data_IF_414326081878
#
_entry.id   IF_414326081878
#
_cell.length_a   1.000
_cell.length_b   1.000
_cell.length_c   1.000
_cell.angle_alpha   90.00
_cell.angle_beta   90.00
_cell.angle_gamma   90.00
#
_symmetry.space_group_name_H-M   'P 1'
#
loop_
_entity.id
_entity.type
_entity.pdbx_description
1 polymer ?
#
# COMPACT_ATOMS: atom_id res chain seq x y z
N UNK A 1 40.54 23.08 8.48
CA UNK A 1 39.44 22.83 8.09
C UNK A 1 38.79 21.38 7.33
N UNK A 2 39.05 20.36 7.55
CA UNK A 2 38.82 19.21 6.74
C UNK A 2 38.11 18.54 7.70
N UNK A 3 38.32 18.59 8.99
CA UNK A 3 37.47 18.15 10.32
C UNK A 3 35.55 18.44 10.19
N UNK A 4 35.41 19.58 9.74
CA UNK A 4 34.21 20.31 9.87
C UNK A 4 33.27 19.60 8.54
N UNK A 5 33.77 18.96 8.05
CA UNK A 5 33.07 18.08 6.79
C UNK A 5 32.79 17.07 7.03
N UNK A 6 33.58 16.20 7.92
CA UNK A 6 33.15 14.69 7.99
C UNK A 6 32.14 14.62 9.35
N UNK A 7 31.62 15.49 9.81
CA UNK A 7 30.79 15.26 10.70
C UNK A 7 29.50 15.51 10.55
N UNK A 8 29.24 16.00 9.06
CA UNK A 8 27.69 15.61 8.52
C UNK A 8 27.88 13.69 7.39
N UNK A 9 28.67 13.11 7.10
CA UNK A 9 28.44 11.95 6.68
C UNK A 9 27.44 11.38 7.77
N UNK A 10 27.17 11.24 9.19
CA UNK A 10 26.19 10.39 9.73
C UNK A 10 24.77 10.36 9.17
N UNK A 11 24.29 9.87 8.00
CA UNK A 11 23.12 9.56 7.15
C UNK A 11 22.24 8.77 8.61
N UNK A 12 22.43 9.47 9.53
CA UNK A 12 21.43 8.73 10.86
C UNK A 12 19.74 9.32 10.41
N UNK A 13 18.82 8.45 11.23
CA UNK A 13 16.93 9.34 11.13
C UNK A 13 17.34 11.02 11.51
N UNK A 14 17.00 10.92 10.40
CA UNK A 14 16.75 12.93 10.74
C UNK A 14 16.05 13.06 11.82
N UNK A 15 16.93 13.64 13.27
CA UNK A 15 16.89 14.33 14.03
C UNK A 15 16.21 15.67 13.12
N UNK A 16 15.78 15.99 12.43
CA UNK A 16 14.97 17.25 12.38
C UNK A 16 14.69 18.00 13.55
N UNK A 17 15.30 18.68 14.24
CA UNK A 17 14.88 19.78 15.04
C UNK A 17 14.19 20.78 14.60
N UNK A 18 13.01 20.51 14.19
CA UNK A 18 12.32 21.18 14.12
C UNK A 18 12.09 22.23 15.14
N UNK A 19 12.65 23.88 14.18
CA UNK A 19 12.24 25.10 15.57
C UNK A 19 11.01 25.27 15.32
N UNK A 20 10.92 24.72 16.81
CA UNK A 20 9.53 25.53 17.45
C UNK A 20 9.11 26.58 16.96
N UNK A 21 8.75 27.24 15.83
CA UNK A 21 8.52 28.60 15.36
C UNK A 21 6.98 29.00 16.17
N UNK A 22 6.55 29.09 16.60
CA UNK A 22 5.87 30.34 17.76
C UNK A 22 3.84 29.52 18.00
N UNK A 23 3.52 29.48 18.94
CA UNK A 23 2.29 29.76 18.88
C UNK A 23 0.71 28.82 18.57
N UNK A 24 1.52 27.62 19.01
CA UNK A 24 0.23 26.36 18.71
C UNK A 24 1.02 25.08 18.19
N UNK A 25 1.41 24.01 19.36
CA UNK A 25 2.39 22.93 18.91
C UNK A 25 1.10 21.98 18.12
N UNK A 26 1.48 22.03 16.46
CA UNK A 26 0.70 21.13 15.87
C UNK A 26 1.19 19.58 16.61
N UNK A 27 0.39 18.97 16.57
CA UNK A 27 0.59 17.19 17.15
C UNK A 27 1.79 16.58 16.35
N UNK A 28 2.71 16.26 17.10
CA UNK A 28 3.92 16.13 16.47
C UNK A 28 3.90 14.16 15.60
N UNK A 29 4.45 14.35 14.41
CA UNK A 29 3.83 13.32 13.50
C UNK A 29 5.57 12.77 13.16
N UNK A 30 5.46 11.59 13.50
CA UNK A 30 6.84 11.11 12.80
C UNK A 30 6.34 9.18 12.28
N UNK A 31 7.14 8.60 11.42
CA UNK A 31 7.13 7.43 11.20
C UNK A 31 6.53 5.72 12.13
N UNK A 32 6.63 6.21 13.59
CA UNK A 32 6.69 5.38 14.31
C UNK A 32 4.93 6.05 14.87
N UNK A 33 4.79 6.68 14.60
CA UNK A 33 2.98 6.92 15.47
C UNK A 33 2.05 7.42 13.87
N UNK A 34 2.54 7.52 12.66
CA UNK A 34 1.50 8.28 11.57
C UNK A 34 0.38 7.07 11.56
N UNK A 35 0.90 5.76 11.91
CA UNK A 35 0.03 4.76 11.17
C UNK A 35 -0.98 4.66 12.25
N UNK A 36 -1.38 5.26 13.49
CA UNK A 36 -2.52 5.96 13.72
C UNK A 36 -3.29 6.30 13.46
N UNK A 37 -3.24 7.22 12.21
CA UNK A 37 -4.17 7.74 11.11
C UNK A 37 -4.60 7.19 10.70
N UNK A 38 -5.90 6.73 10.02
CA UNK A 38 -7.00 6.42 9.55
C UNK A 38 -6.01 6.17 7.78
N UNK A 39 -6.18 7.10 7.08
CA UNK A 39 -5.56 6.73 6.00
C UNK A 39 -4.31 6.32 5.60
N UNK A 40 -3.52 6.59 6.39
CA UNK A 40 -1.84 6.38 6.33
C UNK A 40 -2.26 4.83 6.75
N UNK A 41 -2.80 4.39 7.44
CA UNK A 41 -2.91 3.06 8.43
C UNK A 41 -3.48 2.23 6.71
N UNK A 42 -4.68 2.53 6.35
CA UNK A 42 -5.42 1.99 5.06
C UNK A 42 -4.18 1.80 4.36
N UNK A 43 -3.43 2.74 3.53
CA UNK A 43 -2.70 2.70 2.45
C UNK A 43 -1.88 1.99 2.86
N UNK A 44 -0.65 2.20 4.02
CA UNK A 44 0.25 1.22 4.29
C UNK A 44 0.05 -0.02 4.52
N UNK A 45 -1.13 -0.39 4.86
CA UNK A 45 -1.57 -1.63 5.01
C UNK A 45 -2.17 -2.54 3.87
N UNK A 46 -2.86 -1.38 3.05
CA UNK A 46 -2.99 -2.22 1.72
C UNK A 46 -1.97 -2.44 0.77
N UNK A 47 -0.92 -1.70 0.43
CA UNK A 47 0.22 -1.55 -0.05
C UNK A 47 1.02 -3.63 0.15
N UNK A 48 1.53 -3.06 1.64
CA UNK A 48 1.88 -4.38 2.31
C UNK A 48 1.14 -5.87 2.35
N UNK A 49 -0.27 -5.37 2.35
CA UNK A 49 -0.85 -7.08 2.51
C UNK A 49 -0.59 -7.36 1.01
N UNK A 50 -0.84 -6.62 -0.59
CA UNK A 50 -1.01 -7.12 -1.45
C UNK A 50 0.47 -7.63 -2.26
N UNK A 51 1.52 -6.65 -1.49
CA UNK A 51 3.29 -7.40 -1.80
C UNK A 51 3.31 -8.80 -0.94
N UNK A 52 2.88 -8.71 -0.06
CA UNK A 52 3.31 -10.36 0.81
C UNK A 52 2.52 -11.36 0.51
N UNK A 53 1.07 -11.15 -0.35
CA UNK A 53 0.35 -12.02 -0.77
C UNK A 53 0.78 -12.64 -2.62
N UNK A 54 1.06 -11.52 -3.08
CA UNK A 54 1.67 -11.78 -4.71
C UNK A 54 2.41 -13.26 -4.61
N UNK A 55 2.36 -14.02 -5.11
CA UNK A 55 4.11 -15.54 -5.42
C UNK A 55 5.24 -14.24 -5.90
N UNK A 56 5.85 -15.27 -5.41
CA UNK A 56 7.34 -14.84 -5.26
C UNK A 56 7.94 -16.19 -5.68
N UNK A 57 8.58 -16.18 -7.17
CA UNK A 57 9.70 -17.19 -7.34
C UNK A 57 10.73 -16.62 -7.51
N UNK A 58 11.85 -17.11 -7.38
CA UNK A 58 13.36 -16.85 -7.72
C UNK A 58 13.96 -18.30 -8.40
N UNK A 59 14.88 -17.48 -9.80
CA UNK A 59 15.55 -19.01 -9.85
C UNK A 59 16.66 -19.49 -9.57
N UNK A 60 17.17 -18.85 -8.09
CA UNK A 60 18.13 -19.25 -7.36
C UNK A 60 17.59 -20.36 -6.10
N UNK A 61 17.47 -21.94 -6.32
CA UNK A 61 16.32 -22.38 -5.31
C UNK A 61 17.25 -22.02 -3.51
N UNK A 62 18.27 -21.51 -3.28
CA UNK A 62 18.21 -21.38 -2.02
C UNK A 62 17.91 -20.03 -1.76
N UNK A 63 18.11 -18.96 -2.51
CA UNK A 63 17.06 -17.43 -2.50
C UNK A 63 15.38 -18.15 -2.36
N UNK A 64 15.19 -18.68 -3.38
CA UNK A 64 13.69 -19.30 -3.06
C UNK A 64 13.39 -19.82 -2.31
N UNK A 65 14.16 -20.57 -1.36
CA UNK A 65 13.85 -21.77 0.02
C UNK A 65 14.00 -20.68 1.06
N UNK A 66 14.96 -19.77 1.14
CA UNK A 66 15.23 -18.90 2.43
C UNK A 66 14.04 -17.65 2.19
N UNK A 67 13.38 -17.43 1.00
CA UNK A 67 12.02 -16.26 1.03
C UNK A 67 10.87 -17.26 1.23
N UNK A 68 10.83 -18.44 1.04
CA UNK A 68 9.80 -18.98 1.32
C UNK A 68 9.44 -19.48 2.84
N UNK A 69 10.56 -19.08 3.59
CA UNK A 69 10.82 -19.45 5.37
C UNK A 69 11.73 -18.92 5.52
N UNK A 70 11.45 -17.36 5.94
CA UNK A 70 12.64 -16.62 6.02
C UNK A 70 13.16 -16.64 7.63
N UNK A 71 12.24 -17.41 8.59
CA UNK A 71 12.47 -17.09 10.02
C UNK A 71 12.01 -18.12 10.36
N UNK A 72 12.36 -19.30 11.25
CA UNK A 72 11.48 -20.11 12.27
C UNK A 72 10.09 -19.52 13.15
N UNK A 73 10.42 -18.08 13.18
CA UNK A 73 9.29 -17.64 13.61
C UNK A 73 8.17 -16.47 13.38
N UNK A 74 8.48 -16.73 12.00
CA UNK A 74 7.64 -15.47 11.19
C UNK A 74 7.48 -16.17 9.70
N UNK A 75 6.04 -16.11 8.92
CA UNK A 75 5.96 -16.45 7.84
C UNK A 75 6.32 -15.64 6.62
N UNK A 76 6.54 -16.47 5.68
CA UNK A 76 6.64 -15.33 4.49
C UNK A 76 6.08 -14.31 3.75
N UNK A 77 4.81 -14.34 4.41
CA UNK A 77 3.88 -13.62 4.08
C UNK A 77 3.96 -12.29 5.15
N UNK A 78 4.43 -12.71 6.45
CA UNK A 78 4.46 -11.54 7.54
C UNK A 78 5.68 -10.91 7.55
N UNK A 79 6.51 -11.46 7.26
CA UNK A 79 7.82 -10.91 7.45
C UNK A 79 8.05 -10.00 5.61
N UNK A 80 7.50 -10.25 4.64
CA UNK A 80 7.53 -9.65 3.47
C UNK A 80 6.10 -8.06 3.93
N UNK A 81 5.00 -8.71 4.06
CA UNK A 81 4.63 -7.60 5.13
C UNK A 81 5.03 -6.56 6.08
N UNK A 82 6.00 -6.72 7.08
CA UNK A 82 6.48 -6.20 8.04
C UNK A 82 8.05 -5.01 7.39
N UNK A 83 8.69 -6.21 6.58
CA UNK A 83 9.48 -4.87 6.15
C UNK A 83 9.16 -4.12 5.00
N UNK A 84 8.03 -4.34 4.35
CA UNK A 84 7.13 -3.56 3.07
C UNK A 84 6.70 -2.05 4.39
N UNK A 85 5.78 -2.40 5.20
CA UNK A 85 5.11 -1.84 6.19
C UNK A 85 6.58 -0.49 7.02
N UNK A 86 7.42 -1.24 6.92
CA UNK A 86 8.60 -0.68 7.72
C UNK A 86 9.81 0.15 6.80
N UNK A 87 9.62 0.38 5.32
CA UNK A 87 10.01 0.98 4.09
C UNK A 87 9.04 2.10 3.54
N UNK A 88 7.42 1.87 3.84
CA UNK A 88 6.36 2.61 3.66
C UNK A 88 6.53 3.71 4.97
N UNK A 89 6.61 4.09 6.02
CA UNK A 89 6.60 4.30 7.63
C UNK A 89 7.86 5.14 7.41
N UNK A 90 9.30 4.36 7.24
CA UNK A 90 10.27 4.94 7.53
C UNK A 90 11.41 5.38 6.20
N UNK A 91 11.08 4.61 5.20
CA UNK A 91 11.85 4.97 4.10
C UNK A 91 12.85 3.68 3.94
N UNK A 92 13.20 3.12 5.02
CA UNK A 92 13.89 2.04 5.19
C UNK A 92 13.46 0.73 5.86
N UNK A 93 14.01 -0.45 5.43
CA UNK A 93 13.77 -1.86 6.10
C UNK A 93 14.69 -2.43 6.34
N UNK A 94 15.35 -3.39 7.17
CA UNK A 94 16.16 -3.91 7.25
C UNK A 94 16.02 -5.19 7.72
N UNK A 95 16.87 -6.27 7.35
CA UNK A 95 16.96 -7.60 7.70
C UNK A 95 18.24 -8.06 8.10
N UNK A 96 18.93 -8.56 8.78
CA UNK A 96 20.17 -9.13 8.99
C UNK A 96 20.01 -10.36 8.24
N UNK A 97 21.54 -10.85 7.66
CA UNK A 97 21.32 -11.94 6.35
C UNK A 97 22.51 -13.08 7.62
N UNK A 98 21.82 -14.07 8.26
CA UNK A 98 22.64 -15.31 9.28
C UNK A 98 22.45 -16.24 7.91
N UNK A 99 24.05 -16.36 8.16
CA UNK A 99 24.77 -17.37 7.05
C UNK A 99 25.71 -18.75 7.88
N UNK A 100 25.46 -19.53 7.92
CA UNK A 100 26.34 -20.78 8.35
C UNK A 100 27.66 -20.41 8.31
N UNK A 101 28.56 -21.29 8.61
CA UNK A 101 29.92 -20.64 8.46
C UNK A 101 30.84 -21.71 7.11
N UNK A 102 29.84 -22.22 6.38
CA UNK A 102 29.73 -22.67 5.47
C UNK A 102 29.46 -21.72 3.69
N UNK A 103 29.23 -20.30 4.48
CA UNK A 103 28.75 -19.06 3.37
C UNK A 103 27.15 -19.47 3.06
N UNK A 104 26.05 -20.55 3.83
CA UNK A 104 25.15 -20.92 2.95
C UNK A 104 23.89 -19.90 3.89
N UNK A 105 22.76 -19.09 3.80
CA UNK A 105 21.88 -18.13 4.00
C UNK A 105 21.10 -19.17 5.02
N UNK A 106 21.14 -19.46 6.22
CA UNK A 106 20.03 -19.95 7.05
C UNK A 106 18.80 -18.71 7.76
N UNK A 107 18.97 -17.77 7.59
CA UNK A 107 17.79 -16.51 8.21
C UNK A 107 17.98 -15.63 7.71
N UNK A 108 16.25 -14.76 7.32
CA UNK A 108 16.34 -13.42 7.54
C UNK A 108 16.02 -13.00 8.73
N UNK A 109 16.69 -12.51 9.75
CA UNK A 109 16.30 -11.40 10.94
C UNK A 109 15.85 -10.03 11.13
N UNK A 110 14.49 -9.60 10.96
CA UNK A 110 14.04 -8.58 11.07
C UNK A 110 14.57 -7.42 11.92
N UNK A 111 15.17 -6.27 11.34
CA UNK A 111 15.37 -5.43 12.20
C UNK A 111 14.59 -4.34 12.70
N UNK A 112 14.49 -3.66 13.80
CA UNK A 112 13.58 -2.52 13.70
C UNK A 112 14.28 -0.96 12.91
N UNK A 113 13.89 -0.41 12.46
CA UNK A 113 14.38 0.98 11.64
C UNK A 113 15.09 1.59 12.33
N UNK A 114 14.56 2.11 13.14
CA UNK A 114 15.04 3.54 13.76
C UNK A 114 16.31 2.88 15.15
N UNK A 115 16.66 1.62 14.89
CA UNK A 115 17.89 0.97 15.37
C UNK A 115 18.85 0.81 15.02
N UNK A 116 19.13 1.33 13.79
CA UNK A 116 20.19 1.02 12.68
C UNK A 116 20.56 2.28 12.27
N UNK A 117 21.76 2.27 12.28
CA UNK A 117 22.47 3.89 11.47
C UNK A 117 23.07 3.10 10.19
N UNK A 118 23.98 3.95 9.03
CA UNK A 118 24.50 3.73 8.26
C UNK A 118 25.94 4.81 8.62
N UNK A 119 27.07 3.98 8.82
CA UNK A 119 28.33 4.65 9.04
C UNK A 119 28.80 4.74 8.00
N UNK A 120 29.41 5.63 7.15
CA UNK A 120 29.93 6.07 5.77
C UNK A 120 31.59 6.46 6.27
N UNK A 121 32.26 6.47 7.35
CA UNK A 121 33.35 7.24 7.70
C UNK A 121 34.43 6.11 6.94
N UNK A 122 34.45 5.06 6.69
CA UNK A 122 35.36 4.22 6.09
C UNK A 122 35.58 3.87 4.51
N UNK A 123 34.48 4.92 4.18
CA UNK A 123 34.29 4.63 2.48
C UNK A 123 33.30 3.35 2.07
N UNK A 124 33.16 2.87 3.33
CA UNK A 124 32.26 1.46 2.73
C UNK A 124 31.07 1.64 3.89
N UNK A 125 29.98 1.06 2.91
CA UNK A 125 28.66 1.37 4.22
C UNK A 125 29.08 -0.11 5.38
N UNK A 126 28.52 0.46 6.50
CA UNK A 126 28.52 -0.20 7.66
C UNK A 126 26.83 0.36 8.30
N UNK A 127 26.38 -0.90 8.66
CA UNK A 127 25.30 -0.80 9.20
C UNK A 127 25.63 -1.03 11.30
N UNK A 128 25.37 -0.04 11.66
CA UNK A 128 25.37 0.04 12.91
C UNK A 128 23.98 -0.90 13.69
N UNK A 129 24.02 -1.46 14.21
CA UNK A 129 22.92 -1.70 15.15
C UNK A 129 23.44 -2.22 16.66
N UNK A 130 21.72 -2.06 17.16
CA UNK A 130 21.90 -2.18 18.46
C UNK A 130 21.85 -3.81 18.72
N UNK A 131 21.24 -4.38 18.40
CA UNK A 131 21.63 -5.90 18.64
C UNK A 131 22.57 -6.79 18.19
N UNK A 132 23.07 -6.44 17.14
CA UNK A 132 24.29 -6.88 16.24
C UNK A 132 25.41 -6.33 16.00
N UNK A 133 25.64 -5.03 16.70
CA UNK A 133 26.54 -4.23 16.59
C UNK A 133 27.01 -3.97 15.06
N UNK A 134 28.16 -3.70 14.42
CA UNK A 134 28.59 -3.45 12.99
C UNK A 134 28.36 -4.72 11.98
N UNK A 135 27.57 -4.57 10.69
CA UNK A 135 27.32 -5.50 9.95
C UNK A 135 27.52 -4.71 8.64
N UNK A 136 28.26 -6.07 8.17
CA UNK A 136 28.42 -4.82 6.18
C UNK A 136 27.25 -5.25 5.68
N UNK A 137 27.72 -4.45 4.48
CA UNK A 137 26.74 -4.24 3.34
C UNK A 137 25.81 -5.46 2.74
N UNK A 138 27.13 -6.69 3.18
CA UNK A 138 26.77 -8.05 2.31
C UNK A 138 25.83 -8.85 3.31
N UNK A 139 25.94 -8.45 4.50
CA UNK A 139 25.00 -8.85 5.48
C UNK A 139 23.80 -8.16 6.14
N UNK A 140 23.43 -7.18 5.16
CA UNK A 140 22.21 -6.57 5.56
C UNK A 140 21.26 -6.51 4.13
N UNK A 141 20.50 -7.44 4.54
CA UNK A 141 18.99 -6.90 3.43
C UNK A 141 18.57 -5.59 2.95
N UNK A 142 18.54 -4.47 2.61
CA UNK A 142 18.09 -3.64 2.86
C UNK A 142 17.20 -2.67 1.88
N UNK A 143 15.70 -2.87 2.15
CA UNK A 143 14.66 -2.01 1.32
C UNK A 143 14.95 -0.60 1.77
N UNK A 144 14.42 0.10 0.48
CA UNK A 144 14.87 1.39 0.42
C UNK A 144 14.01 2.04 -0.47
N UNK A 145 13.01 3.21 -0.15
CA UNK A 145 12.19 4.13 -0.47
C UNK A 145 12.90 4.99 -1.59
N UNK A 146 12.38 5.83 -2.31
CA UNK A 146 13.13 6.85 -3.18
C UNK A 146 14.00 7.64 -2.44
N UNK A 147 14.86 7.94 -2.81
CA UNK A 147 15.89 8.68 -2.04
C UNK A 147 16.94 9.19 -3.43
N UNK A 148 17.65 10.71 -2.53
CA UNK A 148 18.40 11.29 -3.12
C UNK A 148 19.71 10.94 -3.20
N UNK A 149 19.99 10.31 -2.29
CA UNK A 149 21.22 9.81 -2.05
C UNK A 149 22.01 8.79 -2.56
N UNK A 150 20.98 7.52 -2.94
CA UNK A 150 20.60 6.05 -3.13
C UNK A 150 21.13 5.18 -2.07
N UNK A 151 21.66 5.75 -0.96
CA UNK A 151 22.43 5.00 0.05
C UNK A 151 20.94 4.52 1.16
N UNK A 152 20.32 5.71 1.55
CA UNK A 152 19.42 5.64 2.21
C UNK A 152 18.05 6.37 1.80
N UNK A 153 17.27 5.53 2.51
CA UNK A 153 15.66 5.86 1.88
C UNK A 153 15.22 7.07 2.66
N UNK A 154 14.45 7.99 2.08
CA UNK A 154 13.97 8.91 2.60
C UNK A 154 12.08 8.81 2.98
N UNK A 155 12.07 8.70 4.18
CA UNK A 155 10.71 8.74 4.72
C UNK A 155 9.34 9.57 4.09
N UNK A 156 8.90 8.91 3.35
CA UNK A 156 7.24 9.33 2.91
C UNK A 156 6.97 10.20 3.97
N UNK A 157 6.66 9.58 5.16
CA UNK A 157 6.18 10.64 6.22
C UNK A 157 6.79 11.36 6.96
N UNK A 158 8.45 11.35 7.07
CA UNK A 158 9.12 12.84 7.52
C UNK A 158 9.13 13.43 6.06
N UNK A 159 8.74 13.43 4.93
CA UNK A 159 9.08 14.44 3.72
C UNK A 159 7.79 14.99 3.88
N UNK A 160 6.47 14.57 4.00
CA UNK A 160 5.43 14.55 3.57
C UNK A 160 4.76 15.29 5.32
N UNK A 161 5.44 15.23 6.39
CA UNK A 161 5.26 15.41 7.49
C UNK A 161 3.67 17.31 7.53
N UNK A 162 3.79 17.99 7.28
CA UNK A 162 3.13 18.65 7.53
C UNK A 162 1.78 18.65 7.09
N UNK A 163 1.66 17.69 5.80
CA UNK A 163 -0.48 16.89 5.35
C UNK A 163 -0.16 16.18 6.26
N UNK A 164 0.64 15.62 7.17
CA UNK A 164 0.21 14.21 8.22
C UNK A 164 -0.22 15.05 9.33
N UNK A 165 0.28 16.25 9.54
CA UNK A 165 0.33 16.90 10.74
C UNK A 165 -0.92 17.99 10.53
N UNK A 166 -1.18 18.21 9.28
CA UNK A 166 -2.82 18.96 9.65
C UNK A 166 -3.93 17.93 9.33
N UNK A 167 -3.74 16.33 8.94
CA UNK A 167 -4.82 15.88 9.20
C UNK A 167 -4.79 15.34 10.76
N UNK A 168 -3.86 15.25 11.20
CA UNK A 168 -3.57 15.04 12.98
C UNK A 168 -4.50 16.32 13.51
N UNK A 169 -4.06 17.58 12.97
CA UNK A 169 -5.23 18.76 13.88
C UNK A 169 -6.07 18.63 13.40
N UNK A 170 -6.64 18.46 12.32
CA UNK A 170 -8.49 18.31 11.94
C UNK A 170 -9.06 17.19 12.67
N UNK A 171 -8.07 15.20 13.02
CA UNK A 171 -8.66 15.06 13.88
C UNK A 171 -8.71 15.53 15.27
N UNK A 172 -7.99 16.11 15.80
CA UNK A 172 -8.37 16.62 17.08
C UNK A 172 -9.03 17.61 17.24
N UNK A 173 -9.28 18.19 16.74
CA UNK A 173 -10.08 19.82 16.35
C UNK A 173 -11.75 18.69 16.27
N UNK A 174 -11.92 17.82 15.49
CA UNK A 174 -13.14 17.10 15.70
C UNK A 174 -13.19 16.66 17.12
N UNK A 175 -12.69 15.86 17.33
CA UNK A 175 -12.51 15.11 18.66
C UNK A 175 -13.20 16.52 19.94
N UNK A 176 -12.03 17.23 19.98
CA UNK A 176 -12.14 18.27 20.67
C UNK A 176 -13.70 18.93 20.36
N UNK A 177 -14.32 19.26 19.44
CA UNK A 177 -15.63 19.26 19.07
C UNK A 177 -16.62 18.80 19.80
N UNK A 178 -16.12 17.54 19.32
CA UNK A 178 -17.21 16.42 19.73
C UNK A 178 -17.60 16.22 21.39
N UNK A 179 -16.09 16.00 22.00
CA UNK A 179 -16.09 16.30 23.75
C UNK A 179 -16.35 17.20 23.75
N UNK A 180 -16.44 18.29 23.64
CA UNK A 180 -17.54 19.74 24.12
C UNK A 180 -18.63 19.71 23.97
N UNK A 181 -19.51 18.43 23.39
CA UNK A 181 -20.78 18.08 23.49
C UNK A 181 -21.43 19.62 22.62
N UNK A 182 -20.62 19.73 21.29
CA UNK A 182 -21.34 20.80 20.81
C UNK A 182 -21.15 22.35 21.58
N UNK A 183 -20.43 22.43 22.57
CA UNK A 183 -20.47 23.74 23.39
C UNK A 183 -20.57 24.77 22.55
N UNK A 184 -21.75 25.57 21.98
CA UNK A 184 -21.18 26.70 20.77
C UNK A 184 -20.65 27.62 21.85
N UNK A 185 -19.30 28.55 21.47
CA UNK A 185 -19.00 29.31 21.67
C UNK A 185 -19.97 30.83 21.79
N UNK A 186 -20.37 30.76 23.03
CA UNK A 186 -21.61 31.66 23.38
C UNK A 186 -20.61 32.46 24.47
N UNK A 187 -21.30 34.01 24.13
CA UNK A 187 -20.90 34.88 25.12
C UNK A 187 -22.33 34.98 25.81
N UNK A 188 -21.83 35.12 27.18
CA UNK A 188 -22.87 35.28 27.88
C UNK A 188 -22.98 36.89 28.32
N UNK A 189 -23.79 37.53 27.85
CA UNK A 189 -23.84 39.37 27.97
C UNK A 189 -24.29 39.23 29.11
N UNK A 190 -23.63 40.08 30.29
CA UNK A 190 -25.02 40.81 31.54
C UNK A 190 -25.17 41.93 30.75
N UNK A 191 -26.24 43.00 31.10
CA UNK A 191 -26.41 44.17 31.07
C UNK A 191 -25.41 45.47 31.83
N UNK A 192 -24.69 44.58 33.31
CA UNK A 192 -23.98 45.72 33.44
C UNK A 192 -22.80 45.25 34.40
N UNK A 193 -21.62 45.94 34.52
CA UNK A 193 -20.65 45.47 34.82
C UNK A 193 -20.91 44.00 36.04
N UNK A 194 -20.17 43.24 36.03
CA UNK A 194 -20.19 42.21 36.88
C UNK A 194 -18.35 42.36 37.63
N UNK A 195 -19.20 42.16 38.80
CA UNK A 195 -17.54 41.86 39.72
C UNK A 195 -16.46 40.16 39.15
N UNK A 196 -15.63 40.16 39.72
CA UNK A 196 -14.37 39.56 39.18
C UNK A 196 -15.16 37.65 39.75
N UNK A 197 -15.50 37.85 41.48
CA UNK A 197 -16.17 36.89 41.90
C UNK A 197 -17.76 36.07 41.22
N UNK A 198 -18.38 37.13 40.73
CA UNK A 198 -19.81 37.03 40.11
C UNK A 198 -19.36 35.99 38.42
N UNK A 199 -17.97 36.50 37.54
CA UNK A 199 -18.01 36.32 36.43
C UNK A 199 -17.68 34.90 36.76
N UNK A 200 -16.45 34.04 37.88
CA UNK A 200 -15.97 33.00 38.10
C UNK A 200 -16.78 31.97 38.80
N UNK A 201 -18.10 32.44 39.61
CA UNK A 201 -19.17 31.85 39.78
C UNK A 201 -20.12 31.33 38.81
N UNK A 202 -20.43 32.53 37.36
CA UNK A 202 -21.03 32.54 36.38
C UNK A 202 -20.73 30.72 35.59
N UNK A 203 -19.58 31.33 35.36
CA UNK A 203 -18.35 30.43 35.02
C UNK A 203 -18.35 29.14 35.71
N UNK A 204 -17.92 28.64 36.38
CA UNK A 204 -18.05 27.44 37.32
C UNK A 204 -19.59 26.53 37.23
N UNK A 205 -20.54 27.36 37.10
CA UNK A 205 -21.85 27.02 37.45
C UNK A 205 -22.46 26.34 35.93
N UNK A 206 -21.74 26.79 34.77
CA UNK A 206 -22.22 26.67 33.36
C UNK A 206 -21.37 25.68 33.12
N UNK A 207 -20.13 25.11 33.75
CA UNK A 207 -19.59 24.72 32.93
C UNK A 207 -19.80 23.24 33.83
N UNK A 208 -20.12 23.30 34.81
CA UNK A 208 -20.98 22.46 36.04
C UNK A 208 -22.28 21.51 35.26
N UNK A 209 -23.01 22.48 34.90
CA UNK A 209 -24.19 22.28 34.66
C UNK A 209 -24.31 21.90 32.84
N UNK A 210 -23.75 22.59 32.30
CA UNK A 210 -23.69 22.07 30.58
C UNK A 210 -22.26 21.99 29.89
N UNK A 211 -21.56 21.68 30.62
CA UNK A 211 -19.95 21.52 29.96
C UNK A 211 -19.83 19.57 30.00
N UNK A 212 -19.68 19.12 28.57
CA UNK A 212 -19.61 17.59 29.20
C UNK A 212 -20.82 17.04 27.93
N UNK A 213 -20.71 15.35 27.06
CA UNK A 213 -21.74 15.25 26.21
C UNK A 213 -22.96 14.31 27.34
N UNK A 214 -22.54 14.26 28.68
CA UNK A 214 -23.63 13.84 29.81
C UNK A 214 -25.27 15.17 29.78
N UNK A 215 -24.17 16.59 29.68
CA UNK A 215 -25.38 17.34 29.72
C UNK A 215 -25.63 18.02 28.63
N UNK A 216 -25.96 17.33 27.37
CA UNK A 216 -25.70 18.22 26.11
C UNK A 216 -27.62 17.94 26.03
N UNK A 217 -28.66 19.09 25.56
CA UNK A 217 -29.54 19.39 25.51
C UNK A 217 -30.35 19.63 27.07
N UNK A 218 -29.82 19.91 28.07
CA UNK A 218 -29.99 20.50 29.34
C UNK A 218 -29.98 22.22 28.60
N UNK A 219 -31.88 22.36 28.80
CA UNK A 219 -32.21 24.04 29.32
C UNK A 219 -31.07 24.93 30.20
N UNK A 220 -30.79 25.90 29.33
CA UNK A 220 -29.71 27.47 29.69
C UNK A 220 -31.14 28.36 30.68
N UNK A 221 -31.40 28.61 31.34
CA UNK A 221 -31.63 29.50 32.69
C UNK A 221 -30.74 30.38 32.47
N UNK A 222 -31.38 31.86 32.09
CA UNK A 222 -30.40 32.93 31.90
C UNK A 222 -31.41 33.58 33.13
N UNK A 223 -30.64 34.39 34.08
CA UNK A 223 -31.38 35.25 35.12
C UNK A 223 -30.81 36.97 34.90
N UNK A 224 -31.39 37.70 35.28
CA UNK A 224 -31.05 39.41 35.53
C UNK A 224 -30.61 40.06 34.15
N UNK A 225 -31.41 39.20 33.41
CA UNK A 225 -31.47 40.14 31.83
C UNK A 225 -29.81 40.07 30.97
N UNK A 226 -29.46 38.18 31.44
CA UNK A 226 -28.61 38.27 30.67
C UNK A 226 -29.18 37.43 29.27
N UNK A 227 -28.06 37.63 28.05
CA UNK A 227 -28.15 37.32 26.45
C UNK A 227 -27.11 35.97 26.43
N UNK A 228 -27.64 35.73 25.49
CA UNK A 228 -26.70 34.43 24.76
C UNK A 228 -26.57 35.30 23.21
N UNK A 229 -24.99 35.69 23.34
CA UNK A 229 -24.30 35.90 21.95
C UNK A 229 -23.29 34.80 21.33
N UNK A 230 -23.87 34.48 20.17
CA UNK A 230 -23.25 33.29 19.12
C UNK A 230 -21.82 34.10 18.85
N UNK A 231 -20.70 33.95 19.33
CA UNK A 231 -19.58 34.23 19.19
C UNK A 231 -19.11 33.44 17.62
N UNK A 232 -19.29 32.30 17.63
CA UNK A 232 -18.07 31.47 16.49
C UNK A 232 -19.58 31.48 15.59
N UNK A 233 -19.69 31.96 14.14
CA UNK A 233 -19.96 31.05 12.96
C UNK A 233 -19.20 29.69 13.60
N UNK A 234 -20.51 28.95 13.41
CA UNK A 234 -20.55 28.03 13.12
C UNK A 234 -18.84 27.52 11.79
N UNK A 235 -18.11 26.75 12.21
CA UNK A 235 -16.88 25.78 11.58
C UNK A 235 -17.56 25.05 10.95
N UNK A 236 -18.02 25.40 9.68
CA UNK A 236 -19.45 24.47 9.20
C UNK A 236 -18.71 23.30 8.76
N UNK A 237 -19.89 22.55 9.03
CA UNK A 237 -19.37 20.90 9.57
C UNK A 237 -19.59 20.26 8.13
N UNK A 238 -19.81 21.28 7.02
CA UNK A 238 -19.07 21.02 5.97
C UNK A 238 -17.56 21.13 5.17
N UNK A 239 -17.29 22.70 6.11
CA UNK A 239 -15.83 22.59 5.79
C UNK A 239 -15.21 21.93 6.46
N UNK A 240 -15.29 21.45 7.37
CA UNK A 240 -14.35 20.05 8.30
C UNK A 240 -14.20 18.71 7.26
N UNK A 241 -15.59 18.58 6.62
CA UNK A 241 -15.72 17.26 6.04
C UNK A 241 -14.63 17.39 4.75
N UNK A 242 -15.11 18.81 3.72
CA UNK A 242 -14.31 18.97 2.66
C UNK A 242 -12.75 19.19 2.99
N UNK A 243 -12.48 19.23 4.22
CA UNK A 243 -10.54 19.78 4.50
C UNK A 243 -10.75 18.38 4.99
N UNK A 244 -11.13 17.52 5.90
CA UNK A 244 -10.93 16.14 5.93
C UNK A 244 -10.55 15.10 4.48
N UNK A 245 -11.47 15.49 3.98
CA UNK A 245 -11.01 14.27 2.21
C UNK A 245 -10.02 15.20 1.60
N UNK A 246 -10.13 16.06 1.48
CA UNK A 246 -8.44 16.88 1.03
C UNK A 246 -7.52 16.12 1.41
N UNK A 247 -7.32 16.00 3.27
CA UNK A 247 -6.24 15.16 3.80
C UNK A 247 -6.28 13.83 3.14
N UNK A 248 -7.01 12.89 3.17
CA UNK A 248 -7.24 11.73 2.36
C UNK A 248 -6.93 11.61 1.48
N UNK A 249 -7.03 12.84 0.55
CA UNK A 249 -6.43 12.71 -0.88
C UNK A 249 -4.86 13.17 -1.01
N UNK A 250 -4.16 13.90 0.19
CA UNK A 250 -2.90 13.97 0.18
C UNK A 250 -2.25 12.23 0.58
N UNK A 251 -2.73 12.08 1.45
CA UNK A 251 -2.09 10.64 1.73
C UNK A 251 -2.47 9.50 0.61
N UNK A 252 -3.03 9.42 -0.19
CA UNK A 252 -3.15 8.66 -1.51
C UNK A 252 -2.52 9.24 -2.50
N UNK A 253 -2.12 11.04 -2.99
CA UNK A 253 -0.45 10.86 -3.52
C UNK A 253 0.36 10.65 -2.93
N UNK A 254 0.76 10.72 -1.74
CA UNK A 254 1.96 10.23 -0.79
C UNK A 254 2.82 8.80 -1.25
N UNK A 255 1.61 8.11 -1.17
CA UNK A 255 1.38 6.64 -1.44
C UNK A 255 1.11 5.75 -2.74
N UNK A 256 0.45 7.09 -3.84
CA UNK A 256 0.22 6.41 -4.80
C UNK A 256 -0.78 5.50 -5.08
N UNK A 257 -1.47 5.57 -3.85
CA UNK A 257 -2.68 4.48 -3.65
C UNK A 257 -4.12 5.65 -4.48
N UNK A 258 -5.31 4.92 -5.15
CA UNK A 258 -6.07 5.26 -5.99
C UNK A 258 -7.16 5.77 -4.82
N UNK A 259 -7.59 6.80 -4.76
CA UNK A 259 -8.68 7.57 -3.84
C UNK A 259 -9.92 6.20 -3.74
N UNK A 260 -10.22 6.00 -4.76
CA UNK A 260 -11.16 4.82 -3.96
C UNK A 260 -10.91 3.90 -3.39
N UNK A 261 -9.80 3.23 -2.99
CA UNK A 261 -9.25 2.19 -1.81
C UNK A 261 -9.40 2.93 -0.98
N UNK A 262 -9.03 4.62 -0.44
CA UNK A 262 -8.90 4.94 1.00
C UNK A 262 -10.68 5.98 1.20
N UNK A 263 -11.10 6.10 0.35
CA UNK A 263 -12.77 6.93 0.44
C UNK A 263 -13.97 6.05 -0.29
N UNK A 264 -14.81 5.97 0.32
CA UNK A 264 -16.60 5.50 0.23
C UNK A 264 -17.12 6.18 -1.30
N UNK A 265 -16.55 7.12 -1.60
CA UNK A 265 -17.36 8.15 -1.84
C UNK A 265 -16.64 8.33 -3.48
N UNK A 266 -16.13 7.04 -3.97
CA UNK A 266 -15.66 7.00 -5.11
C UNK A 266 -15.76 5.34 -5.60
N UNK A 267 -17.14 5.14 -5.62
CA UNK A 267 -17.94 4.18 -6.32
C UNK A 267 -18.22 4.24 -7.69
N UNK A 268 -16.98 3.04 -8.60
CA UNK A 268 -16.85 2.75 -9.66
C UNK A 268 -17.69 2.06 -10.15
N UNK A 269 -18.19 2.36 -11.32
CA UNK A 269 -18.79 1.41 -12.44
C UNK A 269 -18.25 -0.05 -12.85
N UNK A 270 -18.55 -0.84 -12.59
CA UNK A 270 -17.67 -2.35 -13.20
C UNK A 270 -16.40 -2.15 -14.28
N UNK A 271 -16.64 -1.85 -15.04
CA UNK A 271 -15.59 -1.48 -15.96
C UNK A 271 -14.64 -0.56 -15.62
N UNK A 272 -14.74 0.49 -14.57
CA UNK A 272 -13.89 1.23 -13.92
C UNK A 272 -12.85 0.55 -12.82
N UNK A 273 -13.37 -0.45 -12.44
CA UNK A 273 -13.10 -1.64 -11.04
C UNK A 273 -11.45 -2.08 -11.79
N UNK A 274 -11.59 -2.97 -12.70
CA UNK A 274 -10.48 -3.45 -13.60
C UNK A 274 -9.16 -2.40 -13.90
N UNK A 275 -9.71 -1.42 -14.73
CA UNK A 275 -8.66 -0.20 -14.98
C UNK A 275 -7.96 0.28 -13.72
N UNK A 276 -9.08 0.71 -12.40
CA UNK A 276 -8.03 0.95 -11.05
C UNK A 276 -7.61 0.19 -10.51
N UNK A 277 -7.67 -1.27 -10.39
CA UNK A 277 -6.91 -2.29 -10.03
C UNK A 277 -5.40 -2.43 -11.02
N UNK A 278 -5.13 -2.19 -12.05
CA UNK A 278 -4.37 -2.20 -13.27
C UNK A 278 -3.09 -0.75 -12.97
N UNK A 279 -4.14 0.31 -13.16
CA UNK A 279 -3.69 1.66 -12.57
C UNK A 279 -2.83 1.49 -10.95
N UNK A 280 -3.73 0.94 -10.17
CA UNK A 280 -2.80 0.46 -9.07
C UNK A 280 -1.62 -0.57 -8.98
N UNK A 281 -1.81 -1.20 -9.67
CA UNK A 281 -0.82 -2.52 -9.98
C UNK A 281 0.55 -1.70 -10.51
N UNK A 282 0.64 -1.16 -11.63
CA UNK A 282 1.54 0.04 -12.53
C UNK A 282 1.95 1.00 -11.78
N UNK A 283 0.93 1.81 -11.39
CA UNK A 283 1.02 2.99 -10.50
C UNK A 283 2.04 3.28 -9.11
N UNK A 284 1.02 2.18 -8.54
CA UNK A 284 1.78 1.75 -6.97
C UNK A 284 2.66 0.76 -6.53
N UNK A 285 2.28 -0.13 -7.26
CA UNK A 285 3.01 -1.82 -6.43
C UNK A 285 4.30 -2.01 -7.19
N UNK A 286 4.38 -1.52 -8.64
CA UNK A 286 5.40 -2.07 -9.64
C UNK A 286 6.81 -1.29 -9.00
N UNK A 287 6.94 -0.03 -8.56
CA UNK A 287 7.83 0.70 -7.62
C UNK A 287 8.76 -0.59 -6.50
N UNK A 288 7.56 -0.64 -5.95
CA UNK A 288 8.60 -1.65 -4.95
C UNK A 288 8.55 -3.12 -4.51
N UNK A 289 7.79 -3.55 -6.23
CA UNK A 289 8.33 -4.80 -6.21
C UNK A 289 9.56 -4.90 -6.81
N UNK A 290 9.94 -3.85 -7.85
CA UNK A 290 11.29 -3.32 -8.63
C UNK A 290 12.39 -3.62 -7.18
N UNK A 291 11.94 -2.74 -6.00
CA UNK A 291 12.82 -2.42 -5.11
C UNK A 291 13.46 -3.97 -4.25
N UNK A 292 11.91 -4.88 -4.13
CA UNK A 292 12.29 -6.20 -3.91
C UNK A 292 12.72 -6.61 -4.62
N UNK A 293 12.96 -7.38 -5.90
CA UNK A 293 13.62 -7.69 -6.72
C UNK A 293 15.05 -7.33 -6.57
N UNK A 294 15.23 -6.03 -6.81
CA UNK A 294 16.86 -5.42 -7.15
C UNK A 294 17.73 -5.75 -5.66
N UNK A 295 16.87 -5.87 -4.59
CA UNK A 295 17.57 -6.30 -3.56
C UNK A 295 17.56 -7.85 -2.94
N UNK A 296 17.03 -8.54 -3.36
CA UNK A 296 16.96 -10.06 -3.75
C UNK A 296 18.30 -10.39 -4.66
N UNK A 297 18.32 -9.38 -6.12
CA UNK A 297 19.43 -9.97 -6.78
C UNK A 297 20.37 -9.71 -6.36
N UNK A 298 20.96 -8.56 -5.72
CA UNK A 298 21.92 -8.07 -5.18
C UNK A 298 22.25 -8.76 -3.84
N UNK A 299 21.94 -9.57 -3.38
CA UNK A 299 21.84 -10.23 -2.02
C UNK A 299 21.85 -11.28 -1.10
N UNK A 300 20.91 -12.15 -2.06
CA UNK A 300 20.57 -13.36 -2.16
C UNK A 300 20.42 -14.19 -2.87
N UNK A 301 21.46 -13.97 -4.02
CA UNK A 301 20.75 -14.27 -5.57
C UNK A 301 22.45 -14.29 -6.25
N UNK A 302 22.42 -15.11 -7.13
CA UNK A 302 23.85 -14.32 -8.56
C UNK A 302 23.06 -13.35 -9.95
N UNK A 303 24.11 -12.71 -10.18
CA UNK A 303 23.69 -11.37 -10.71
C UNK A 303 22.77 -12.45 -12.15
N UNK A 304 23.07 -13.26 -12.56
CA UNK A 304 22.20 -13.86 -13.50
C UNK A 304 20.80 -14.30 -13.46
N UNK A 305 20.46 -14.76 -12.15
CA UNK A 305 19.48 -15.01 -11.34
C UNK A 305 18.05 -14.14 -11.94
N UNK A 306 16.75 -14.53 -12.09
CA UNK A 306 16.05 -13.65 -12.19
C UNK A 306 14.60 -13.92 -10.90
N UNK A 307 14.14 -12.85 -10.82
CA UNK A 307 12.81 -12.26 -9.61
C UNK A 307 11.71 -12.19 -10.47
N UNK A 308 10.69 -13.45 -10.22
CA UNK A 308 8.80 -13.37 -10.78
C UNK A 308 8.35 -13.34 -9.95
N UNK A 309 7.26 -12.10 -9.98
CA UNK A 309 6.13 -11.75 -9.31
C UNK A 309 4.85 -11.74 -9.93
N UNK A 310 3.76 -13.07 -9.57
CA UNK A 310 2.86 -13.13 -10.12
C UNK A 310 1.78 -11.92 -9.74
N UNK A 311 1.91 -10.79 -10.70
CA UNK A 311 0.74 -9.98 -10.23
C UNK A 311 -0.91 -10.54 -10.53
N UNK A 312 -0.74 -10.63 -11.64
CA UNK A 312 -2.08 -11.07 -12.15
C UNK A 312 -3.55 -11.75 -11.21
N UNK A 313 -3.12 -12.36 -9.90
CA UNK A 313 -4.04 -12.39 -9.13
C UNK A 313 -4.62 -11.15 -8.48
N UNK A 314 -3.89 -10.10 -8.26
CA UNK A 314 -4.39 -8.83 -8.00
C UNK A 314 -5.34 -7.96 -9.04
N UNK A 315 -5.12 -8.55 -10.41
CA UNK A 315 -5.73 -7.96 -11.51
C UNK A 315 -6.95 -8.83 -12.04
N UNK A 316 -7.06 -9.89 -11.59
CA UNK A 316 -8.15 -10.85 -12.03
C UNK A 316 -9.18 -9.96 -12.75
N UNK A 317 -9.32 -10.07 -14.16
CA UNK A 317 -10.40 -9.71 -14.67
C UNK A 317 -11.85 -10.95 -13.98
N UNK A 318 -12.93 -10.37 -14.43
CA UNK A 318 -14.50 -10.50 -14.03
C UNK A 318 -14.10 -12.03 -14.61
N UNK A 319 -14.86 -13.26 -14.36
CA UNK A 319 -15.04 -14.59 -14.80
C UNK A 319 -15.83 -14.34 -16.29
N UNK A 320 -16.65 -13.48 -16.95
CA UNK A 320 -17.17 -13.01 -18.01
C UNK A 320 -16.68 -12.25 -18.78
N UNK A 321 -15.23 -11.66 -18.05
CA UNK A 321 -14.58 -11.21 -19.21
C UNK A 321 -13.10 -12.15 -19.91
N UNK A 322 -12.36 -12.97 -18.60
CA UNK A 322 -11.77 -13.98 -18.35
C UNK A 322 -12.68 -15.06 -19.50
N UNK A 323 -13.63 -15.65 -19.26
CA UNK A 323 -14.02 -16.60 -20.63
C UNK A 323 -14.72 -15.83 -22.03
N UNK A 324 -14.58 -14.54 -22.18
CA UNK A 324 -14.44 -13.77 -23.45
C UNK A 324 -13.34 -13.48 -23.94
N UNK A 325 -12.43 -13.36 -23.19
CA UNK A 325 -10.76 -13.38 -24.16
C UNK A 325 -10.42 -14.45 -24.23
N UNK A 326 -10.72 -15.70 -23.41
CA UNK A 326 -10.18 -16.91 -23.54
C UNK A 326 -11.29 -17.72 -24.89
N UNK A 327 -12.62 -17.68 -24.85
CA UNK A 327 -13.18 -17.62 -26.24
C UNK A 327 -12.00 -17.34 -27.53
N UNK A 328 -12.47 -16.15 -27.53
CA UNK A 328 -11.54 -14.96 -28.65
C UNK A 328 -10.30 -15.73 -29.28
N UNK A 329 -9.41 -16.18 -27.80
CA UNK A 329 -8.11 -17.01 -28.23
C UNK A 329 -8.29 -17.96 -28.81
N UNK A 330 -9.20 -18.96 -28.24
CA UNK A 330 -9.40 -20.12 -29.15
C UNK A 330 -10.07 -20.15 -30.44
N UNK A 331 -10.61 -19.05 -30.90
CA UNK A 331 -11.57 -18.84 -31.84
C UNK A 331 -10.49 -18.15 -33.02
N UNK A 332 -9.83 -17.28 -32.61
CA UNK A 332 -8.07 -16.87 -33.24
C UNK A 332 -6.74 -17.95 -33.46
N UNK A 333 -7.44 -19.18 -33.01
CA UNK A 333 -6.32 -20.08 -33.00
C UNK A 333 -4.76 -20.16 -32.57
N UNK A 334 -4.64 -19.12 -31.42
CA UNK A 334 -3.62 -18.76 -30.72
C UNK A 334 -3.74 -19.82 -29.10
N UNK A 335 -4.85 -20.52 -29.06
CA UNK A 335 -4.67 -21.40 -27.87
C UNK A 335 -5.77 -22.49 -28.46
N UNK A 336 -5.39 -23.88 -27.76
CA UNK A 336 -6.61 -24.67 -27.60
C UNK A 336 -7.34 -24.91 -26.71
N UNK A 337 -8.50 -25.43 -26.71
CA UNK A 337 -9.56 -25.81 -25.75
C UNK A 337 -8.80 -26.02 -24.59
N UNK A 338 -8.06 -26.75 -24.61
CA UNK A 338 -7.17 -27.72 -23.34
C UNK A 338 -6.54 -27.08 -22.47
N UNK A 339 -5.89 -26.03 -23.63
CA UNK A 339 -5.12 -24.88 -22.65
C UNK A 339 -5.52 -23.75 -22.35
N UNK A 340 -7.15 -23.38 -22.64
CA UNK A 340 -7.78 -22.58 -22.25
C UNK A 340 -8.94 -23.14 -20.86
N UNK A 341 -9.10 -24.61 -20.94
CA UNK A 341 -9.40 -25.70 -19.37
C UNK A 341 -8.58 -24.88 -18.73
N UNK A 342 -7.22 -24.95 -18.82
CA UNK A 342 -6.14 -25.17 -17.67
C UNK A 342 -6.25 -23.94 -17.12
N UNK A 343 -5.78 -23.31 -18.09
CA UNK A 343 -6.16 -21.83 -16.94
C UNK A 343 -7.49 -21.22 -16.13
N UNK A 344 -8.45 -22.46 -16.53
CA UNK A 344 -9.62 -22.67 -15.62
C UNK A 344 -9.57 -22.91 -14.54
N UNK A 345 -8.22 -24.25 -14.64
CA UNK A 345 -8.45 -25.26 -13.60
C UNK A 345 -9.30 -26.28 -13.81
N UNK A 346 -9.90 -26.25 -14.86
CA UNK A 346 -10.25 -27.32 -15.40
C UNK A 346 -9.39 -28.86 -16.16
N UNK A 347 -10.01 -29.94 -16.02
CA UNK A 347 -9.27 -31.35 -16.15
C UNK A 347 -9.08 -31.29 -17.59
N UNK A 348 -7.96 -31.28 -18.83
CA UNK A 348 -7.96 -31.66 -20.02
C UNK A 348 -9.09 -33.11 -20.42
N UNK A 349 -9.57 -32.83 -21.86
CA UNK A 349 -10.13 -33.57 -22.46
C UNK A 349 -9.82 -34.21 -23.51
N UNK A 350 -9.98 -35.46 -24.11
CA UNK A 350 -9.40 -35.80 -25.04
C UNK A 350 -9.85 -35.01 -26.27
N UNK A 351 -8.97 -34.85 -27.30
CA UNK A 351 -9.19 -34.53 -28.99
C UNK A 351 -9.12 -32.97 -28.83
N UNK A 352 -9.00 -32.26 -27.54
CA UNK A 352 -9.39 -30.92 -27.51
C UNK A 352 -8.00 -29.80 -27.89
N UNK A 353 -6.70 -30.67 -28.18
CA UNK A 353 -5.62 -30.18 -28.15
C UNK A 353 -4.94 -29.84 -29.34
N UNK A 354 -5.72 -29.65 -30.18
CA UNK A 354 -5.72 -29.17 -31.60
C UNK A 354 -6.18 -27.93 -31.52
N UNK A 355 -5.49 -26.68 -32.10
CA UNK A 355 -5.98 -25.45 -32.54
C UNK A 355 -7.21 -25.40 -33.09
N UNK A 356 -8.09 -24.59 -33.21
CA UNK A 356 -9.28 -24.29 -33.73
C UNK A 356 -8.97 -23.18 -35.00
N UNK A 357 -8.77 -23.80 -36.28
CA UNK A 357 -9.00 -22.79 -37.08
C UNK A 357 -9.85 -22.54 -38.09
N UNK A 358 -10.53 -21.62 -37.70
CA UNK A 358 -11.70 -21.19 -38.61
C UNK A 358 -11.43 -21.80 -40.35
N UNK A 359 -12.61 -22.47 -40.36
CA UNK A 359 -13.03 -22.68 -41.93
C UNK A 359 -13.32 -21.51 -43.09
N UNK A 360 -13.02 -20.16 -42.73
CA UNK A 360 -12.61 -19.46 -43.37
C UNK A 360 -11.66 -18.76 -43.92
N UNK A 361 -10.29 -19.05 -43.19
CA UNK A 361 -8.99 -18.84 -43.01
C UNK A 361 -8.55 -19.76 -43.70
N UNK A 362 -8.30 -19.39 -45.17
CA UNK A 362 -7.17 -20.67 -45.99
C UNK A 362 -6.71 -20.83 -45.17
N UNK A 363 -6.06 -22.08 -45.11
CA UNK A 363 -4.56 -22.81 -44.88
C UNK A 363 -3.72 -22.62 -45.96
N UNK A 364 -2.92 -21.52 -46.20
CA UNK A 364 -1.85 -21.80 -47.56
C UNK A 364 -1.10 -22.86 -47.23
N UNK A 365 -1.47 -23.79 -48.23
CA UNK A 365 -0.73 -24.62 -48.82
C UNK A 365 -0.58 -25.87 -47.97
N UNK A 366 -1.62 -26.30 -47.44
CA UNK A 366 -0.92 -28.16 -47.28
C UNK A 366 -2.38 -28.70 -47.48
N UNK A 367 -1.77 -29.93 -48.51
CA UNK A 367 -2.90 -30.32 -49.12
C UNK A 367 -3.02 -31.72 -48.12
N UNK A 368 -4.02 -31.77 -47.22
CA UNK A 368 -4.88 -32.60 -46.62
C UNK A 368 -5.74 -33.92 -47.79
N UNK A 369 -4.79 -34.90 -47.83
CA UNK A 369 -5.62 -35.61 -48.07
C UNK A 369 -6.97 -36.06 -47.74
N UNK A 370 -7.68 -36.26 -47.79
CA UNK A 370 -8.84 -36.41 -47.08
C UNK A 370 -8.99 -37.68 -48.17
N UNK A 371 -8.47 -39.12 -47.56
CA UNK A 371 -8.44 -40.70 -48.19
C UNK A 371 -9.96 -41.12 -48.50
N UNK A 372 -10.44 -40.56 -49.44
CA UNK A 372 -12.04 -41.00 -49.92
C UNK A 372 -11.93 -42.41 -50.04
N UNK A 373 -11.70 -43.01 -49.34
CA UNK A 373 -12.04 -45.09 -48.81
C UNK A 373 -13.84 -45.11 -49.97
N UNK A 374 -13.32 -45.30 -51.54
CA UNK A 374 -14.21 -45.85 -51.62
C UNK A 374 -13.91 -47.49 -52.75
N UNK A 375 -13.80 -48.24 -51.66
CA UNK A 375 -13.98 -49.49 -52.05
C UNK A 375 -15.26 -50.31 -52.14
N UNK A 376 -15.42 -50.26 -53.46
CA UNK A 376 -16.18 -51.36 -54.40
C UNK A 376 -17.48 -51.59 -54.00
N UNK A 377 -17.94 -51.88 -55.00
CA UNK A 377 -19.40 -52.51 -55.49
C UNK A 377 -19.50 -52.53 -56.95
N UNK A 378 -18.52 -53.24 -57.32
CA UNK A 378 -19.20 -53.65 -59.09
C UNK A 378 -20.21 -54.27 -59.24
N UNK A 379 -21.32 -53.88 -59.91
CA UNK A 379 -22.86 -54.42 -60.52
C UNK A 379 -22.49 -54.50 -61.72
N UNK A 380 -23.05 -55.66 -62.31
CA UNK A 380 -23.25 -55.76 -63.96
C UNK A 380 -24.26 -54.92 -64.68
N UNK A 381 -24.02 -54.92 -65.90
CA UNK A 381 -24.75 -54.36 -66.23
C UNK A 381 -26.09 -55.17 -66.93
N UNK A 382 -26.61 -54.63 -67.29
CA UNK A 382 -28.02 -55.23 -68.22
C UNK A 382 -28.56 -54.88 -69.35
N UNK A 383 -28.33 -55.26 -70.49
CA UNK A 383 -28.60 -54.94 -72.06
C UNK A 383 -30.57 -54.60 -71.53
N UNK A 384 -30.70 -53.86 -72.02
CA UNK A 384 -32.52 -54.18 -72.82
C UNK A 384 -32.49 -52.95 -74.28
N UNK A 385 -32.28 -53.80 -74.71
CA UNK A 385 -32.95 -52.87 -76.32
C UNK A 385 -34.46 -53.98 -76.61
N UNK A 386 -34.53 -53.19 -77.47
CA UNK A 386 -35.20 -52.46 -78.53
C UNK A 386 -35.60 -50.80 -78.81
#
# INVERSE_FOLDING_TARGET
>A
MLRGFLQRMFVGPWSSTIIDQGGGSLPFVGPANAIRYTPVYRAVTLIANDIARVSLECSDTGADSLLASPSPYMSAFEFRRAMTMQVLLYGNAFAAINRSVGGEMLELILLQPDTVTLDLTTGVPIYRTMAYGALTASQVFHLRAPSTSGLWGDSPISLCRTSIQLLAAQEEMALKAYSNAGNPKIALVHPGPLSLEARQRIMSDYEAKHAGTANTGKPLVLAEGMRIERISSTLDDAGLATARQYSVADVSRIYGVPMSYLSENAGPSYGTLEWLSRMYVDACLTQWLHCWSSEIMNKLQNAYDSVYWDTDELVRPGIAETMSALRTAVEAGFMTRNEARDELDLMPLPGLDAPVVALNMGTGGGKTNLGTDTSGNAGTPNDFTP
#
